data_IF_786646152892
#
_entry.id   IF_786646152892
#
_cell.length_a   1.000
_cell.length_b   1.000
_cell.length_c   1.000
_cell.angle_alpha   90.00
_cell.angle_beta   90.00
_cell.angle_gamma   90.00
#
_symmetry.space_group_name_H-M   'P 1'
#
loop_
_entity.id
_entity.type
_entity.pdbx_description
1 polymer ?
#
# COMPACT_ATOMS: atom_id res chain seq x y z
N UNK A 1 2.83 -18.76 -12.26
CA UNK A 1 2.38 -17.74 -11.05
C UNK A 1 3.44 -16.32 -11.29
N UNK A 2 3.26 -15.25 -11.65
CA UNK A 2 4.22 -14.41 -12.14
C UNK A 2 4.54 -13.87 -10.74
N UNK A 3 5.76 -14.06 -9.64
CA UNK A 3 6.29 -13.85 -8.61
C UNK A 3 6.78 -12.30 -8.90
N UNK A 4 6.07 -11.40 -9.76
CA UNK A 4 7.01 -10.13 -10.36
C UNK A 4 6.61 -8.79 -8.89
N UNK A 5 5.53 -9.21 -7.92
CA UNK A 5 4.69 -8.31 -7.38
C UNK A 5 4.56 -9.13 -6.03
N UNK A 6 4.71 -8.79 -4.56
CA UNK A 6 4.14 -9.53 -3.20
C UNK A 6 4.25 -8.24 -2.60
N UNK A 7 2.93 -8.05 -1.87
CA UNK A 7 2.69 -7.13 -0.72
C UNK A 7 2.40 -7.40 0.02
N UNK A 8 2.70 -7.20 1.64
CA UNK A 8 1.99 -7.86 2.48
C UNK A 8 2.22 -7.24 3.99
N UNK A 9 1.85 -7.32 5.10
CA UNK A 9 1.47 -6.83 6.39
C UNK A 9 2.75 -7.44 7.34
N UNK A 10 3.19 -6.93 8.49
CA UNK A 10 3.99 -7.70 9.45
C UNK A 10 3.49 -6.66 10.98
N UNK A 11 3.31 -7.33 11.82
CA UNK A 11 3.02 -6.52 12.99
C UNK A 11 4.14 -5.86 13.36
N UNK A 12 3.44 -4.74 14.01
CA UNK A 12 4.68 -4.02 14.67
C UNK A 12 3.76 -3.61 16.18
N UNK A 13 5.00 -2.81 17.10
CA UNK A 13 4.03 -2.48 18.30
C UNK A 13 3.01 -0.94 18.13
N UNK A 14 2.18 -0.87 18.77
CA UNK A 14 1.29 0.49 18.14
C UNK A 14 2.17 1.58 18.88
N UNK A 15 1.89 2.32 17.90
CA UNK A 15 2.39 4.07 17.70
C UNK A 15 1.59 5.13 16.91
N UNK A 16 1.66 6.27 17.71
CA UNK A 16 0.40 7.19 16.85
C UNK A 16 1.39 7.69 16.15
N UNK A 17 0.73 8.16 15.00
CA UNK A 17 1.34 9.46 13.92
C UNK A 17 -0.03 9.96 13.22
N UNK A 18 0.05 11.37 12.68
CA UNK A 18 -0.88 12.03 12.85
C UNK A 18 -0.71 11.52 10.76
N UNK A 19 -2.52 11.77 10.26
CA UNK A 19 -2.70 11.33 9.33
C UNK A 19 -2.77 12.46 8.25
N UNK A 20 -2.83 12.99 7.45
CA UNK A 20 -2.94 14.28 6.38
C UNK A 20 -3.56 13.99 5.30
N UNK A 21 -3.63 12.69 4.81
CA UNK A 21 -4.12 12.17 3.50
C UNK A 21 -5.15 11.18 3.07
N UNK A 22 -5.42 10.81 2.33
CA UNK A 22 -6.43 9.67 1.50
C UNK A 22 -5.37 9.29 0.47
N UNK A 23 -5.49 7.55 0.30
CA UNK A 23 -5.15 6.98 -0.90
C UNK A 23 -5.61 6.42 -1.51
N UNK A 24 -5.64 6.23 -2.54
CA UNK A 24 -6.58 5.71 -3.65
C UNK A 24 -5.94 4.65 -4.81
N UNK A 25 -6.07 3.63 -4.69
CA UNK A 25 -5.38 2.33 -5.33
C UNK A 25 -5.77 1.65 -6.65
N UNK A 26 -5.31 2.25 -8.24
CA UNK A 26 -5.59 2.11 -9.23
C UNK A 26 -5.46 0.66 -9.66
N UNK A 27 -5.53 0.08 -10.65
CA UNK A 27 -4.98 -0.67 -11.85
C UNK A 27 -5.53 -0.87 -13.05
N UNK A 28 -4.26 -0.60 -14.06
CA UNK A 28 -4.72 -0.07 -15.43
C UNK A 28 -5.81 1.38 -15.51
N UNK A 29 -5.77 2.20 -14.36
CA UNK A 29 -6.19 3.71 -14.22
C UNK A 29 -7.55 3.66 -13.61
N UNK A 30 -8.20 2.16 -13.22
CA UNK A 30 -9.28 1.90 -12.65
C UNK A 30 -9.13 1.74 -11.00
N UNK A 31 -9.97 2.23 -10.48
CA UNK A 31 -10.36 1.89 -8.71
C UNK A 31 -10.46 0.62 -8.55
N UNK A 32 -9.33 0.13 -7.57
CA UNK A 32 -9.31 -1.46 -6.99
C UNK A 32 -9.54 -1.19 -5.52
N UNK A 33 -9.13 0.20 -4.69
CA UNK A 33 -9.18 -0.11 -3.74
C UNK A 33 -9.01 1.28 -3.62
N UNK A 34 -9.63 1.90 -2.00
CA UNK A 34 -9.86 3.50 -1.35
C UNK A 34 -11.29 4.19 -1.80
N UNK A 35 -11.03 5.18 -1.24
CA UNK A 35 -10.13 6.17 -0.31
C UNK A 35 -10.09 5.52 0.76
N UNK A 36 -8.96 5.70 1.45
CA UNK A 36 -8.57 4.99 2.65
C UNK A 36 -7.82 6.14 3.18
N UNK A 37 -7.74 6.32 4.70
CA UNK A 37 -6.35 7.20 5.66
C UNK A 37 -5.21 6.83 5.49
N UNK A 38 -4.07 7.43 4.96
CA UNK A 38 -2.15 7.14 4.45
C UNK A 38 -1.98 8.21 4.80
N UNK A 39 -0.54 7.78 4.94
CA UNK A 39 0.82 9.12 5.61
C UNK A 39 1.52 9.74 4.22
N UNK A 40 2.11 10.66 4.51
CA UNK A 40 3.57 10.98 3.80
C UNK A 40 4.20 10.01 3.15
N UNK A 41 4.78 8.94 4.01
CA UNK A 41 5.44 7.91 4.19
C UNK A 41 4.85 6.73 2.86
N UNK A 42 3.55 6.82 2.38
CA UNK A 42 2.76 6.01 1.82
C UNK A 42 3.48 6.48 0.19
N UNK A 43 3.94 7.56 0.13
CA UNK A 43 4.42 8.05 -1.16
C UNK A 43 5.44 6.73 -1.57
N UNK A 44 6.28 6.61 -1.12
CA UNK A 44 7.72 5.29 -1.14
C UNK A 44 6.83 4.05 -1.37
N UNK A 45 5.85 3.66 -0.70
CA UNK A 45 4.75 2.62 -0.93
C UNK A 45 4.00 2.09 -2.67
N UNK A 46 3.65 3.47 -2.74
CA UNK A 46 3.57 3.48 -4.14
C UNK A 46 4.33 3.40 -5.06
N UNK A 47 5.47 4.20 -5.61
CA UNK A 47 6.79 3.95 -5.68
C UNK A 47 7.68 2.71 -6.09
N UNK A 48 7.21 1.84 -4.58
CA UNK A 48 8.16 0.71 -4.60
C UNK A 48 6.66 -0.68 -5.20
N UNK A 49 5.32 -0.21 -5.43
CA UNK A 49 4.60 -0.85 -5.94
C UNK A 49 4.68 -0.43 -7.44
N UNK A 50 4.75 0.71 -8.10
CA UNK A 50 4.44 0.72 -9.42
C UNK A 50 6.05 0.97 -10.19
N UNK A 51 6.62 0.92 -9.45
CA UNK A 51 8.27 0.25 -10.39
C UNK A 51 8.46 -1.48 -10.15
N UNK A 52 7.39 -2.09 -9.33
CA UNK A 52 7.29 -3.43 -9.39
C UNK A 52 6.29 -3.80 -10.67
N UNK A 53 5.43 -3.18 -10.53
CA UNK A 53 4.14 -3.13 -11.26
C UNK A 53 3.12 -1.87 -12.19
N UNK A 54 3.71 -1.42 -13.42
CA UNK A 54 3.46 -0.14 -13.80
C UNK A 54 1.93 0.36 -14.10
N UNK A 55 1.04 -1.01 -14.32
CA UNK A 55 -0.09 -1.17 -14.11
C UNK A 55 -0.78 -0.63 -12.80
N UNK A 56 -0.09 -0.63 -11.38
CA UNK A 56 -0.68 -0.11 -10.65
C UNK A 56 -0.09 1.37 -10.13
N UNK A 57 -0.91 2.07 -9.70
CA UNK A 57 -0.85 3.29 -9.17
C UNK A 57 -1.09 3.86 -7.96
N UNK A 58 -1.33 4.72 -7.42
CA UNK A 58 -1.62 5.25 -6.47
C UNK A 58 -2.03 7.01 -6.23
N UNK A 59 -3.05 7.35 -6.49
CA UNK A 59 -3.40 8.54 -6.05
C UNK A 59 -3.78 9.21 -4.79
N UNK A 60 -2.84 10.46 -4.66
CA UNK A 60 -3.64 11.09 -3.13
C UNK A 60 -4.52 12.63 -3.18
N UNK A 61 -4.96 12.40 -1.87
CA UNK A 61 -5.73 13.77 -1.63
C UNK A 61 -5.43 14.33 -0.21
N UNK A 62 -5.23 15.63 -0.01
CA UNK A 62 -5.34 15.81 0.84
C UNK A 62 -6.63 16.02 1.81
N UNK A 63 -6.62 15.58 3.67
CA UNK A 63 -7.69 15.54 4.15
C UNK A 63 -7.16 16.13 5.34
N UNK A 64 -8.39 16.68 6.27
CA UNK A 64 -8.12 16.89 7.54
C UNK A 64 -7.26 16.28 8.15
N UNK A 65 -6.81 16.79 9.33
CA UNK A 65 -5.64 15.74 9.67
C UNK A 65 -6.11 15.35 11.31
N UNK A 66 -6.05 13.97 11.10
CA UNK A 66 -6.73 12.86 12.20
C UNK A 66 -5.31 11.88 12.52
N UNK A 67 -5.62 12.08 13.80
CA UNK A 67 -4.70 11.22 14.72
C UNK A 67 -4.81 9.64 14.43
N UNK A 68 -3.77 8.72 13.97
CA UNK A 68 -4.39 7.44 13.90
C UNK A 68 -3.24 6.39 14.52
N UNK A 69 -3.04 5.35 14.42
CA UNK A 69 -2.29 4.13 15.51
C UNK A 69 -1.51 3.44 14.38
N UNK A 70 -0.26 3.27 14.07
CA UNK A 70 0.67 2.72 13.73
C UNK A 70 0.17 1.68 14.49
N UNK A 71 -0.23 0.24 13.88
CA UNK A 71 -0.65 -1.34 14.38
C UNK A 71 0.67 -2.03 13.61
N UNK A 72 1.38 -1.89 12.07
CA UNK A 72 1.39 -2.65 10.83
C UNK A 72 2.79 -2.15 10.49
N UNK A 73 3.37 -3.32 9.73
CA UNK A 73 4.39 -2.50 8.67
C UNK A 73 4.07 -3.29 7.50
N UNK A 74 4.26 -2.52 6.78
CA UNK A 74 3.98 -2.62 4.97
C UNK A 74 5.18 -2.99 4.64
N UNK A 75 5.54 -3.99 3.52
CA UNK A 75 6.30 -4.38 2.85
C UNK A 75 6.55 -4.49 1.50
N UNK A 76 6.85 -4.72 0.31
CA UNK A 76 6.92 -4.68 -1.05
C UNK A 76 8.03 -5.89 -1.59
N UNK A 77 7.94 -6.84 -1.84
CA UNK A 77 8.77 -7.49 -3.15
C UNK A 77 8.54 -7.23 -4.47
N UNK A 78 9.67 -7.51 -5.18
CA UNK A 78 9.48 -7.51 -6.80
C UNK A 78 10.80 -8.42 -7.07
N UNK A 79 10.33 -9.30 -8.34
CA UNK A 79 11.11 -10.62 -8.75
C UNK A 79 12.38 -10.78 -7.81
N UNK A 80 11.52 -11.73 -6.58
CA UNK A 80 12.14 -12.02 -4.82
C UNK A 80 13.13 -11.29 -4.10
N UNK A 81 13.51 -9.55 -4.87
CA UNK A 81 13.66 -8.81 -4.42
C UNK A 81 13.16 -7.53 -3.10
N UNK A 82 13.19 -7.95 -2.11
CA UNK A 82 12.57 -6.77 -1.47
C UNK A 82 12.65 -5.59 -1.39
N UNK A 83 12.02 -4.74 -2.01
CA UNK A 83 11.83 -2.96 -2.58
C UNK A 83 11.85 -2.13 -1.20
N UNK A 84 10.67 -2.71 -0.58
CA UNK A 84 10.46 -1.63 0.14
C UNK A 84 10.17 -2.89 1.78
N UNK A 85 10.90 -1.89 2.56
CA UNK A 85 11.23 -3.21 3.94
C UNK A 85 10.43 -2.14 5.04
N UNK A 86 9.27 -2.61 5.90
CA UNK A 86 9.04 -2.13 6.99
C UNK A 86 8.24 -1.11 7.16
N UNK A 87 8.18 -0.02 6.00
CA UNK A 87 7.31 1.26 6.17
C UNK A 87 6.09 1.30 7.28
N UNK A 88 6.03 2.09 8.32
CA UNK A 88 5.17 1.96 9.39
C UNK A 88 3.74 2.23 8.89
N UNK A 89 2.84 1.59 9.15
CA UNK A 89 1.12 1.52 8.59
C UNK A 89 0.14 1.37 9.50
N UNK A 90 -1.52 0.98 9.26
CA UNK A 90 -2.10 0.58 9.78
C UNK A 90 -3.07 -0.90 9.45
N UNK A 91 -3.65 -1.29 10.53
CA UNK A 91 -4.40 -3.02 10.03
C UNK A 91 -5.14 -2.18 8.56
N UNK A 92 -5.91 -1.49 8.43
CA UNK A 92 -6.56 -0.96 7.05
C UNK A 92 -6.03 -1.30 5.67
N UNK A 93 -4.97 -1.06 5.40
CA UNK A 93 -3.51 -1.46 4.83
C UNK A 93 -3.82 -2.66 4.48
N UNK A 94 -4.61 -3.66 4.62
CA UNK A 94 -4.92 -5.50 4.27
C UNK A 94 -5.68 -5.32 3.02
N UNK A 95 -6.78 -4.22 3.11
CA UNK A 95 -7.58 -3.97 2.23
C UNK A 95 -6.73 -3.99 1.03
N UNK A 96 -5.39 -3.10 0.98
CA UNK A 96 -4.92 -2.81 0.03
C UNK A 96 -4.20 -3.86 -0.33
N UNK A 97 -3.60 -5.22 0.68
CA UNK A 97 -2.67 -6.29 0.30
C UNK A 97 -3.75 -6.85 -0.52
N UNK A 98 -4.53 -7.01 0.27
CA UNK A 98 -5.99 -8.08 -0.72
C UNK A 98 -6.00 -7.75 -2.02
N UNK A 99 -6.29 -6.66 -2.19
CA UNK A 99 -6.74 -6.34 -3.37
C UNK A 99 -5.77 -5.96 -4.99
N UNK A 100 -4.78 -5.49 -4.42
CA UNK A 100 -3.52 -6.59 -5.23
C UNK A 100 -3.20 -7.72 -5.50
N UNK A 101 -3.93 -8.54 -4.29
CA UNK A 101 -3.29 -10.31 -4.39
C UNK A 101 -4.70 -10.86 -5.43
N UNK A 102 -5.76 -10.36 -4.97
CA UNK A 102 -6.73 -10.29 -5.99
C UNK A 102 -6.85 -10.15 -7.43
N UNK A 103 -6.16 -8.48 -7.81
CA UNK A 103 -6.03 -8.41 -8.87
C UNK A 103 -5.09 -9.41 -9.84
N UNK A 104 -3.88 -9.80 -9.52
CA UNK A 104 -3.15 -10.12 -9.44
C UNK A 104 -3.48 -11.61 -10.25
N UNK A 105 -4.11 -12.32 -9.28
CA UNK A 105 -4.80 -13.93 -9.29
C UNK A 105 -5.52 -13.56 -10.47
N UNK A 106 -6.38 -12.48 -11.13
CA UNK A 106 -7.65 -12.43 -11.39
C UNK A 106 -7.15 -12.10 -13.28
N UNK A 107 -5.83 -11.36 -13.22
CA UNK A 107 -5.22 -11.12 -14.85
C UNK A 107 -3.73 -11.78 -15.64
N UNK A 108 -3.55 -13.19 -14.52
CA UNK A 108 -2.52 -14.17 -14.72
C UNK A 108 -3.64 -15.02 -15.63
#
# INVERSE_FOLDING_TARGET
MNDKLNVWLDNKEHSVEGHTMECTLKFKGKVIWGPTSCHDNTIALREAIHDADDRFDMSFTKKDKTGEGHTRYISVKSNDKVVLDKLSTHDDMAGLVNAIKVTLIVVD
#
